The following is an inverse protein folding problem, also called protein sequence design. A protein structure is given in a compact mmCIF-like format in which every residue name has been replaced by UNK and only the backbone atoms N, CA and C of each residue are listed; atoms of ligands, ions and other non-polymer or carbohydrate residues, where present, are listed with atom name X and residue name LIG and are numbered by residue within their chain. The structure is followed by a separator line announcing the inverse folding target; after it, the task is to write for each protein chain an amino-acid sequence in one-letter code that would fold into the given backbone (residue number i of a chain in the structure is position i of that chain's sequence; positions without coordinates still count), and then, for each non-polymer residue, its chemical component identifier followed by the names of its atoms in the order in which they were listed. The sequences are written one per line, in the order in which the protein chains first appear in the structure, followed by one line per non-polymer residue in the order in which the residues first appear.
data_IF_975582009156
#
_entry.id   IF_975582009156
#
_cell.length_a   1.000
_cell.length_b   1.000
_cell.length_c   1.000
_cell.angle_alpha   90.00
_cell.angle_beta   90.00
_cell.angle_gamma   90.00
#
_symmetry.space_group_name_H-M   'P 1'
#
loop_
_entity.id
_entity.type
_entity.pdbx_description
1 polymer ?
#
# COMPACT_ATOMS: atom_id res chain seq x y z
N UNK A 1 7.55 41.16 -61.69
CA UNK A 1 6.84 40.32 -61.60
C UNK A 1 7.23 40.40 -60.12
N UNK A 2 5.86 39.35 -59.11
CA UNK A 2 5.92 39.58 -57.38
C UNK A 2 7.27 39.03 -57.35
N UNK A 3 7.62 39.60 -56.04
CA UNK A 3 8.63 39.34 -55.14
C UNK A 3 7.49 38.76 -53.78
N UNK A 4 7.23 37.45 -53.41
CA UNK A 4 6.23 36.86 -52.40
C UNK A 4 7.25 37.01 -51.34
N UNK A 5 6.36 37.79 -50.25
CA UNK A 5 7.14 37.88 -49.10
C UNK A 5 6.95 36.59 -48.47
N UNK A 6 7.95 34.99 -48.14
CA UNK A 6 7.19 34.24 -47.45
C UNK A 6 7.49 34.85 -45.75
N UNK A 7 6.21 34.56 -45.43
CA UNK A 7 6.16 34.81 -43.93
C UNK A 7 6.50 33.53 -43.19
N UNK A 8 8.18 34.07 -42.96
CA UNK A 8 8.67 33.30 -41.40
C UNK A 8 7.42 32.97 -40.46
N UNK A 9 6.32 31.76 -40.67
CA UNK A 9 5.84 31.31 -39.04
C UNK A 9 6.97 30.77 -38.26
N UNK A 10 7.06 32.05 -37.23
CA UNK A 10 7.69 32.35 -36.02
C UNK A 10 6.74 30.85 -35.54
N UNK A 11 7.50 29.88 -34.88
CA UNK A 11 7.27 28.96 -33.99
C UNK A 11 6.34 29.57 -32.87
N UNK A 12 5.22 29.70 -33.07
CA UNK A 12 4.35 29.88 -31.71
C UNK A 12 4.30 28.27 -31.00
N UNK A 13 4.74 28.32 -29.43
CA UNK A 13 4.41 27.48 -28.55
C UNK A 13 2.98 27.38 -28.86
N UNK A 14 2.25 26.64 -29.37
CA UNK A 14 0.75 26.83 -30.24
C UNK A 14 0.24 26.98 -28.52
N UNK A 15 -1.03 27.20 -28.34
CA UNK A 15 -1.57 27.30 -27.30
C UNK A 15 -2.40 25.88 -27.44
N UNK A 16 -2.80 25.35 -28.20
CA UNK A 16 -3.10 23.33 -28.02
C UNK A 16 -2.09 22.56 -27.79
N UNK A 17 -0.48 22.92 -28.53
CA UNK A 17 0.15 22.41 -27.27
C UNK A 17 1.04 22.67 -26.10
N UNK A 18 0.59 23.61 -25.48
CA UNK A 18 0.53 24.47 -23.80
C UNK A 18 -0.87 23.50 -23.31
N UNK A 19 -1.54 23.33 -23.96
CA UNK A 19 -2.96 23.05 -23.70
C UNK A 19 -3.10 21.05 -23.61
N UNK A 20 -2.10 20.70 -24.20
CA UNK A 20 -2.34 19.42 -24.45
C UNK A 20 -0.94 18.86 -23.21
N UNK A 21 -0.35 19.37 -23.19
CA UNK A 21 0.92 19.25 -22.29
C UNK A 21 0.17 19.35 -20.75
N UNK A 22 -0.23 20.32 -20.14
CA UNK A 22 -1.32 20.59 -19.47
C UNK A 22 -2.25 19.39 -18.62
N UNK A 23 -2.77 19.19 -20.09
CA UNK A 23 -3.84 18.01 -19.98
C UNK A 23 -3.00 16.53 -19.61
N UNK A 24 -2.00 16.17 -19.49
CA UNK A 24 -1.15 15.12 -19.12
C UNK A 24 -0.48 15.01 -18.13
N UNK A 25 -0.21 16.15 -17.97
CA UNK A 25 1.15 16.58 -16.89
C UNK A 25 0.29 17.29 -15.62
N UNK A 26 -0.94 17.91 -15.41
CA UNK A 26 -1.33 18.48 -14.43
C UNK A 26 -1.81 18.34 -13.11
N UNK A 27 -1.83 16.61 -13.48
CA UNK A 27 -1.92 15.88 -11.83
C UNK A 27 -0.53 16.08 -11.16
N UNK A 28 0.94 15.99 -12.04
CA UNK A 28 2.18 16.05 -10.92
C UNK A 28 2.17 17.69 -10.04
N UNK A 29 2.18 18.67 -11.00
CA UNK A 29 2.38 19.79 -10.27
C UNK A 29 1.18 20.38 -9.30
N UNK A 30 0.01 19.40 -9.52
CA UNK A 30 -0.76 19.53 -8.31
C UNK A 30 -0.79 18.68 -7.25
N UNK A 31 -0.35 17.88 -7.20
CA UNK A 31 -0.23 16.82 -6.35
C UNK A 31 1.29 17.66 -5.26
N UNK A 32 2.07 18.16 -6.31
CA UNK A 32 3.52 18.67 -5.90
C UNK A 32 3.27 19.60 -4.56
N UNK A 33 1.71 20.69 -5.25
CA UNK A 33 1.01 21.89 -4.42
C UNK A 33 0.80 21.09 -3.28
N UNK A 34 -0.29 20.15 -3.43
CA UNK A 34 -0.84 19.25 -1.98
C UNK A 34 0.27 18.61 -0.97
N UNK A 35 1.53 18.06 -1.10
CA UNK A 35 2.33 17.44 -0.45
C UNK A 35 3.01 18.75 0.30
N UNK A 36 3.74 19.69 -0.57
CA UNK A 36 3.95 20.90 -0.34
C UNK A 36 3.36 21.25 0.94
N UNK A 37 2.00 21.93 0.17
CA UNK A 37 1.02 22.17 1.56
C UNK A 37 0.59 21.31 2.79
N UNK A 38 0.83 20.06 2.42
CA UNK A 38 0.58 19.40 3.80
C UNK A 38 2.16 19.29 4.70
N UNK A 39 2.96 19.47 3.97
CA UNK A 39 4.37 19.32 4.74
C UNK A 39 4.75 20.95 5.31
N UNK A 40 3.99 21.64 5.17
CA UNK A 40 4.18 23.34 5.49
C UNK A 40 2.78 22.98 6.60
N UNK A 41 1.73 22.33 6.32
CA UNK A 41 0.47 22.78 7.88
C UNK A 41 1.09 21.73 8.70
N UNK A 42 1.70 21.08 8.64
CA UNK A 42 2.10 19.68 9.50
C UNK A 42 3.81 20.30 10.19
N UNK A 43 4.46 21.01 9.57
CA UNK A 43 5.75 21.29 9.96
C UNK A 43 5.84 22.70 10.61
N UNK A 44 4.94 23.38 10.29
CA UNK A 44 4.74 25.02 10.60
C UNK A 44 5.23 25.48 11.81
N UNK A 45 4.84 24.78 13.03
CA UNK A 45 5.07 24.78 14.56
C UNK A 45 6.18 24.32 15.23
N UNK A 46 7.29 23.76 14.97
CA UNK A 46 8.11 23.17 14.95
C UNK A 46 8.56 23.71 16.16
N UNK A 47 9.13 24.83 16.12
CA UNK A 47 9.88 25.72 17.28
C UNK A 47 9.26 25.37 18.41
N UNK A 48 7.71 25.43 19.31
CA UNK A 48 7.12 25.22 20.24
C UNK A 48 7.53 23.80 20.58
N UNK A 49 8.52 23.02 19.84
CA UNK A 49 8.78 21.72 20.79
C UNK A 49 10.32 21.61 20.63
N UNK A 50 11.37 22.84 20.47
CA UNK A 50 12.44 23.32 20.80
C UNK A 50 12.67 24.03 22.33
N UNK A 51 12.97 23.69 23.17
CA UNK A 51 13.27 24.68 24.98
C UNK A 51 15.11 24.17 25.02
N UNK A 52 16.25 25.49 24.90
CA UNK A 52 16.86 25.45 25.44
C UNK A 52 17.94 24.79 24.37
N UNK A 53 17.85 24.59 23.01
CA UNK A 53 17.79 23.89 22.07
C UNK A 53 17.80 22.13 22.61
N UNK A 54 17.01 21.77 22.91
CA UNK A 54 16.48 20.41 23.27
C UNK A 54 15.25 20.40 22.68
N UNK A 55 15.10 19.00 21.95
CA UNK A 55 13.59 19.01 21.46
C UNK A 55 12.80 18.10 22.66
N UNK A 56 11.48 18.68 22.97
CA UNK A 56 10.30 18.19 23.99
C UNK A 56 9.26 17.43 22.63
N UNK A 57 9.20 16.25 22.81
CA UNK A 57 7.57 15.80 22.45
C UNK A 57 6.61 15.73 22.89
N UNK A 58 5.65 15.46 22.18
CA UNK A 58 4.35 15.53 22.96
C UNK A 58 3.85 14.13 23.29
N UNK A 59 3.15 13.74 24.30
CA UNK A 59 2.88 12.27 25.00
C UNK A 59 4.06 11.56 25.48
N UNK A 60 3.64 10.40 25.40
CA UNK A 60 4.78 9.63 25.84
C UNK A 60 5.50 8.24 25.29
N UNK A 61 4.43 8.12 24.47
CA UNK A 61 5.24 6.78 23.57
C UNK A 61 6.20 7.33 22.45
N UNK A 62 6.69 8.59 22.14
CA UNK A 62 7.58 9.26 21.27
C UNK A 62 8.66 9.16 22.25
N UNK A 63 9.06 8.84 23.78
CA UNK A 63 10.12 9.02 24.41
C UNK A 63 10.81 7.80 24.33
N UNK A 64 9.99 6.61 24.12
CA UNK A 64 10.09 5.23 24.33
C UNK A 64 10.18 4.99 22.84
N UNK A 65 10.06 5.70 21.48
CA UNK A 65 10.65 5.40 20.17
C UNK A 65 11.65 6.11 19.95
N UNK A 66 11.77 7.02 20.81
CA UNK A 66 13.27 8.05 20.64
C UNK A 66 14.70 6.87 21.28
N UNK A 67 14.17 6.35 22.47
CA UNK A 67 15.04 5.77 22.93
C UNK A 67 15.24 4.40 22.25
N UNK A 68 14.90 2.98 21.02
CA UNK A 68 14.52 2.49 20.24
C UNK A 68 15.25 3.12 19.56
N UNK A 69 15.19 3.99 19.08
CA UNK A 69 15.49 4.61 17.52
C UNK A 69 16.91 4.88 17.94
N UNK A 70 16.93 5.60 19.40
CA UNK A 70 19.18 5.75 19.50
C UNK A 70 19.28 4.43 19.80
N UNK A 71 19.46 3.26 20.02
CA UNK A 71 19.34 1.79 20.41
C UNK A 71 19.81 1.42 18.66
N UNK A 72 19.04 1.59 17.98
CA UNK A 72 18.76 1.29 16.73
C UNK A 72 19.93 2.28 15.83
N UNK A 73 20.33 3.60 16.03
CA UNK A 73 21.23 3.78 15.46
C UNK A 73 22.45 3.82 15.67
N UNK A 74 23.13 3.62 16.81
CA UNK A 74 24.56 2.85 17.40
C UNK A 74 24.72 1.05 16.91
N UNK A 75 23.73 0.60 17.31
CA UNK A 75 23.64 -0.86 16.67
C UNK A 75 23.09 -1.06 15.15
N UNK A 76 23.19 -0.26 14.48
CA UNK A 76 22.80 -0.64 13.10
C UNK A 76 22.75 -1.70 12.20
N UNK A 77 21.79 -3.02 11.54
CA UNK A 77 20.70 -2.50 11.56
C UNK A 77 19.83 -3.45 12.71
N UNK A 78 20.31 -3.47 13.78
CA UNK A 78 19.39 -4.48 14.82
C UNK A 78 18.02 -3.65 16.12
N UNK A 79 17.34 -3.88 16.06
CA UNK A 79 16.80 -3.04 16.78
C UNK A 79 16.58 -4.31 18.44
N UNK A 80 15.82 -3.07 19.30
CA UNK A 80 16.41 -4.05 20.75
C UNK A 80 15.22 -4.79 21.15
N UNK A 81 15.26 -6.35 21.10
CA UNK A 81 14.38 -7.21 21.28
C UNK A 81 13.45 -6.54 22.57
N UNK A 82 13.77 -6.67 24.00
CA UNK A 82 13.82 -6.77 25.40
C UNK A 82 14.64 -5.30 26.03
N UNK A 83 13.64 -4.62 26.72
CA UNK A 83 14.36 -3.58 27.59
C UNK A 83 14.47 -3.97 28.98
N UNK A 84 15.40 -3.72 29.46
CA UNK A 84 15.50 -4.10 31.25
C UNK A 84 15.06 -2.89 32.34
N UNK A 85 15.33 -1.77 31.29
CA UNK A 85 15.18 -0.45 31.68
C UNK A 85 13.76 0.08 31.76
N UNK A 86 12.37 -0.39 31.68
CA UNK A 86 11.44 -0.36 31.68
C UNK A 86 10.64 -1.63 32.33
N UNK A 87 9.72 -1.30 33.46
CA UNK A 87 9.40 -2.71 33.68
C UNK A 87 9.81 -3.23 34.83
N UNK A 88 10.39 -2.66 35.73
CA UNK A 88 11.25 -2.79 36.97
C UNK A 88 10.82 -3.74 38.12
N UNK A 89 10.78 -4.79 38.73
CA UNK A 89 12.46 -5.46 38.09
C UNK A 89 12.78 -6.28 37.00
N UNK A 90 11.65 -6.81 36.25
CA UNK A 90 11.57 -8.34 35.28
C UNK A 90 12.56 -7.19 34.14
N UNK A 91 11.90 -5.89 33.48
CA UNK A 91 12.25 -5.57 31.78
C UNK A 91 10.44 -5.72 31.07
N UNK A 92 10.48 -5.41 30.15
CA UNK A 92 9.60 -5.69 29.31
C UNK A 92 10.25 -5.98 27.61
N UNK A 93 9.32 -6.66 27.21
CA UNK A 93 9.41 -6.74 25.75
C UNK A 93 8.97 -5.58 25.43
N UNK A 94 9.90 -5.29 23.76
CA UNK A 94 9.09 -3.89 22.84
C UNK A 94 8.42 -3.90 22.72
N UNK A 95 7.34 -5.35 21.82
CA UNK A 95 6.22 -5.04 21.63
C UNK A 95 5.90 -4.34 20.37
N UNK A 96 5.18 -3.33 20.61
CA UNK A 96 5.32 -2.87 19.32
C UNK A 96 5.97 -1.55 19.32
N UNK A 97 7.12 -1.30 19.93
CA UNK A 97 8.21 -0.53 19.38
C UNK A 97 9.64 -1.31 18.96
N UNK A 98 10.02 -0.65 18.48
CA UNK A 98 11.40 -1.46 17.81
C UNK A 98 11.00 -1.97 16.48
N UNK A 99 10.43 -1.51 15.82
CA UNK A 99 10.08 -1.89 14.73
C UNK A 99 10.24 -1.73 13.63
N UNK A 100 9.74 -1.68 12.09
CA UNK A 100 10.28 -1.37 11.16
C UNK A 100 9.78 -0.01 11.27
N UNK A 101 9.03 0.85 11.61
CA UNK A 101 8.86 2.60 12.02
C UNK A 101 10.07 3.08 12.81
N UNK A 102 10.55 2.62 13.44
CA UNK A 102 12.24 2.93 14.49
C UNK A 102 13.19 2.61 13.51
N UNK A 103 13.19 1.70 12.95
CA UNK A 103 14.26 1.24 12.25
C UNK A 103 14.86 2.34 10.94
N UNK A 104 13.15 3.04 10.46
CA UNK A 104 13.56 4.13 9.32
C UNK A 104 14.19 5.55 9.60
N UNK A 105 13.08 5.58 10.85
CA UNK A 105 13.57 6.82 11.62
C UNK A 105 15.54 6.72 11.63
N UNK A 106 15.80 5.77 12.45
CA UNK A 106 17.15 5.82 12.93
C UNK A 106 17.85 5.55 11.34
N UNK A 107 17.21 4.99 10.13
CA UNK A 107 17.78 4.60 9.10
C UNK A 107 17.99 6.87 8.45
N UNK A 108 17.06 7.29 9.20
CA UNK A 108 16.68 8.56 8.18
C UNK A 108 17.91 9.26 8.94
N UNK A 109 17.76 8.81 10.26
CA UNK A 109 18.84 9.97 11.18
C UNK A 109 20.19 9.91 10.75
N UNK A 110 20.27 8.62 10.72
CA UNK A 110 21.97 8.11 9.83
C UNK A 110 22.10 8.70 8.79
N UNK A 111 21.18 8.76 7.82
CA UNK A 111 21.68 10.09 6.39
C UNK A 111 21.89 11.17 6.76
N UNK A 112 20.82 11.64 7.22
CA UNK A 112 20.96 12.91 7.71
C UNK A 112 21.74 13.52 8.55
N UNK A 113 22.42 12.54 9.65
CA UNK A 113 23.84 12.63 9.99
C UNK A 113 25.22 12.02 9.71
N UNK A 114 24.89 11.81 8.15
CA UNK A 114 26.14 11.25 7.32
C UNK A 114 26.89 10.50 7.85
N UNK A 115 26.15 9.21 8.66
CA UNK A 115 26.66 8.05 9.10
C UNK A 115 27.38 8.22 10.71
N UNK A 116 26.68 9.58 11.24
CA UNK A 116 27.43 10.23 13.17
C UNK A 116 25.99 11.09 13.45
N UNK A 117 24.82 10.55 13.62
CA UNK A 117 23.86 12.22 13.61
C UNK A 117 24.53 12.12 15.60
N UNK A 118 24.34 13.09 15.65
CA UNK A 118 24.09 13.32 17.00
C UNK A 118 22.44 13.21 18.05
N UNK A 119 23.07 13.43 19.38
CA UNK A 119 21.43 12.82 20.31
C UNK A 119 20.48 14.02 19.74
N UNK A 120 20.79 15.23 19.37
CA UNK A 120 19.56 16.16 18.97
C UNK A 120 19.10 16.04 17.33
N UNK A 121 20.13 15.85 16.24
CA UNK A 121 19.48 15.33 14.78
C UNK A 121 18.46 13.96 15.05
N UNK A 122 18.78 12.75 16.17
CA UNK A 122 18.23 11.90 16.23
C UNK A 122 16.84 12.09 16.99
N UNK A 123 16.26 13.31 17.35
CA UNK A 123 15.60 13.95 18.05
C UNK A 123 14.96 14.41 16.83
N UNK A 124 15.49 15.43 16.19
CA UNK A 124 14.39 15.94 14.97
C UNK A 124 14.32 14.96 14.10
N UNK A 125 14.91 14.32 13.73
CA UNK A 125 14.35 13.31 12.86
C UNK A 125 13.21 12.59 13.32
N UNK A 126 12.76 12.19 14.22
CA UNK A 126 12.22 11.34 15.09
C UNK A 126 10.49 12.37 14.74
N UNK A 127 11.04 13.88 15.47
CA UNK A 127 10.02 14.97 15.78
C UNK A 127 9.40 15.37 14.64
N UNK A 128 10.34 15.45 13.09
CA UNK A 128 9.62 15.34 11.80
C UNK A 128 9.25 14.56 11.36
N UNK A 129 9.58 13.06 11.48
CA UNK A 129 8.72 12.08 10.93
C UNK A 129 7.01 11.91 10.81
N UNK A 130 6.11 12.31 11.96
CA UNK A 130 5.06 12.56 11.05
C UNK A 130 4.65 13.21 10.04
N UNK A 131 5.22 14.20 10.05
CA UNK A 131 5.33 15.18 8.86
C UNK A 131 5.30 14.86 8.05
N UNK A 132 6.41 14.04 7.16
CA UNK A 132 6.72 13.39 6.14
C UNK A 132 5.90 12.35 6.06
N UNK A 133 5.75 11.31 6.56
CA UNK A 133 4.44 10.26 6.21
C UNK A 133 3.00 10.75 5.99
N UNK A 134 2.97 11.78 6.99
CA UNK A 134 1.68 12.46 7.10
C UNK A 134 1.35 13.27 5.74
N UNK A 135 2.82 13.74 4.82
CA UNK A 135 2.60 14.34 3.42
C UNK A 135 3.18 12.71 2.29
N UNK A 136 3.60 11.71 2.89
CA UNK A 136 3.90 10.80 1.70
C UNK A 136 2.45 10.44 1.30
N UNK A 137 1.37 9.77 2.01
CA UNK A 137 0.47 9.19 2.12
C UNK A 137 -0.46 10.04 1.08
N UNK A 138 -0.44 10.87 0.79
CA UNK A 138 -0.95 11.34 -0.62
C UNK A 138 -0.75 10.96 -1.60
N UNK A 139 0.51 9.75 -1.99
CA UNK A 139 0.96 9.49 -2.75
C UNK A 139 0.01 8.39 -3.04
N UNK A 140 -0.11 7.48 -2.28
CA UNK A 140 -0.90 6.05 -2.33
C UNK A 140 -1.96 6.65 -2.30
N UNK A 141 -2.79 7.09 -2.03
CA UNK A 141 -4.12 8.41 -1.83
C UNK A 141 -4.42 8.87 -3.26
N UNK A 142 -3.74 9.01 -3.91
CA UNK A 142 -3.77 9.73 -4.92
C UNK A 142 -3.62 8.32 -6.47
N UNK A 143 -2.97 7.29 -6.32
CA UNK A 143 -3.01 6.26 -7.38
C UNK A 143 -4.15 5.31 -6.60
N UNK A 144 -4.65 5.51 -5.64
CA UNK A 144 -5.78 4.80 -4.80
C UNK A 144 -7.15 5.62 -5.73
N UNK A 145 -7.36 6.63 -5.88
CA UNK A 145 -8.26 7.61 -5.97
C UNK A 145 -8.41 7.43 -7.74
N UNK A 146 -7.30 7.64 -8.57
CA UNK A 146 -7.03 7.51 -10.14
C UNK A 146 -7.60 6.11 -10.36
N UNK A 147 -7.37 5.01 -9.65
CA UNK A 147 -7.76 3.64 -10.07
C UNK A 147 -9.11 3.65 -9.64
N UNK A 148 -9.64 4.25 -8.77
CA UNK A 148 -11.23 3.81 -8.86
C UNK A 148 -12.28 4.65 -9.74
N UNK A 149 -11.13 6.24 -9.75
CA UNK A 149 -12.25 7.03 -10.47
C UNK A 149 -12.07 6.77 -12.10
N UNK A 150 -10.92 6.32 -12.31
CA UNK A 150 -10.52 6.01 -14.05
C UNK A 150 -10.16 7.53 -14.59
N UNK A 151 -9.74 8.01 -13.85
CA UNK A 151 -8.92 9.49 -14.02
C UNK A 151 -7.95 10.13 -12.61
N UNK A 152 -6.71 10.82 -13.55
CA UNK A 152 -5.70 11.32 -12.92
C UNK A 152 -6.84 12.64 -12.13
N UNK A 153 -7.75 13.42 -12.37
CA UNK A 153 -8.77 14.58 -11.69
C UNK A 153 -9.20 13.67 -10.68
N UNK A 154 -9.96 12.39 -10.03
CA UNK A 154 -9.90 11.35 -9.54
C UNK A 154 -8.91 11.32 -8.13
N UNK A 155 -7.86 10.81 -8.28
CA UNK A 155 -7.06 10.89 -7.74
C UNK A 155 -6.16 12.24 -7.03
N UNK A 156 -6.54 12.86 -7.80
CA UNK A 156 -6.01 14.77 -7.42
C UNK A 156 -7.16 15.68 -6.29
N UNK A 157 -8.38 14.85 -6.80
CA UNK A 157 -9.31 14.99 -5.29
C UNK A 157 -9.34 14.24 -4.55
N UNK A 158 -8.47 13.07 -4.45
CA UNK A 158 -8.85 12.23 -3.05
C UNK A 158 -7.61 12.70 -2.26
N UNK A 159 -6.56 13.01 -3.47
CA UNK A 159 -4.97 13.53 -2.45
C UNK A 159 -5.77 14.69 -1.58
N UNK A 160 -6.79 16.07 -2.16
CA UNK A 160 -7.07 17.41 -2.02
C UNK A 160 -7.86 17.14 -0.07
N UNK A 161 -8.52 16.36 -0.37
CA UNK A 161 -10.13 15.70 0.68
C UNK A 161 -8.91 14.95 1.61
N UNK A 162 -7.97 14.64 1.39
CA UNK A 162 -6.84 14.11 2.47
C UNK A 162 -6.21 15.19 2.95
N UNK A 163 -5.57 16.16 2.39
CA UNK A 163 -5.12 17.05 2.46
C UNK A 163 -5.46 18.27 3.66
N UNK A 164 -7.11 18.04 3.41
CA UNK A 164 -7.95 19.11 4.22
C UNK A 164 -8.26 18.30 5.44
N UNK A 165 -7.97 16.55 5.72
CA UNK A 165 -8.78 16.33 6.55
C UNK A 165 -8.69 16.53 8.01
N UNK A 166 -9.51 16.88 8.81
CA UNK A 166 -9.09 17.95 10.14
C UNK A 166 -9.06 16.05 11.45
N UNK A 167 -8.66 16.51 12.54
CA UNK A 167 -9.22 15.41 13.41
C UNK A 167 -8.33 14.59 13.75
N UNK A 168 -8.28 13.18 13.94
CA UNK A 168 -7.23 12.63 14.30
C UNK A 168 -6.13 12.24 13.76
N UNK A 169 -6.46 12.41 12.31
CA UNK A 169 -5.41 12.01 11.11
C UNK A 169 -4.38 13.43 10.98
N UNK A 170 -4.75 14.17 11.10
CA UNK A 170 -4.42 15.63 11.52
C UNK A 170 -3.22 15.51 12.69
N UNK A 171 -4.64 15.66 13.93
CA UNK A 171 -3.16 15.91 15.22
C UNK A 171 -2.40 14.59 15.27
N UNK A 172 -2.43 13.10 14.48
CA UNK A 172 -1.28 12.35 14.47
C UNK A 172 -0.31 12.21 13.18
N UNK A 173 -0.22 13.70 12.39
CA UNK A 173 0.14 13.98 11.57
C UNK A 173 1.56 15.07 11.42
N UNK A 174 0.77 15.55 12.58
CA UNK A 174 1.56 16.85 12.95
C UNK A 174 3.30 16.70 13.12
N UNK A 175 4.17 17.71 13.42
CA UNK A 175 5.31 18.07 13.57
C UNK A 175 4.85 18.01 15.71
N UNK A 176 6.07 16.52 16.42
CA UNK A 176 5.87 16.74 17.63
C UNK A 176 4.81 15.33 18.18
N UNK A 177 4.07 14.76 16.95
CA UNK A 177 3.36 13.76 17.73
C UNK A 177 4.07 12.32 17.25
N UNK A 178 5.31 12.77 17.59
CA UNK A 178 5.95 11.41 17.11
C UNK A 178 6.04 9.77 17.17
N UNK A 179 5.11 8.86 16.74
CA UNK A 179 4.21 8.13 17.10
C UNK A 179 4.13 7.31 16.24
N UNK A 180 4.18 6.10 15.99
CA UNK A 180 3.87 5.39 14.51
C UNK A 180 2.66 5.32 14.38
N UNK A 181 1.50 5.82 14.34
CA UNK A 181 0.22 6.16 14.11
C UNK A 181 0.14 6.60 12.55
N UNK A 182 0.68 6.99 12.68
CA UNK A 182 1.23 8.04 11.20
C UNK A 182 1.57 6.80 9.79
N UNK A 183 2.64 6.33 10.44
CA UNK A 183 3.32 5.14 9.39
C UNK A 183 1.85 4.05 8.93
N UNK A 184 1.46 3.88 10.45
CA UNK A 184 0.03 2.74 10.13
C UNK A 184 -0.59 2.76 9.20
N UNK A 185 -1.69 3.85 8.32
CA UNK A 185 -1.91 4.14 7.60
C UNK A 185 -1.74 4.78 6.02
N UNK A 186 -0.40 4.63 6.32
CA UNK A 186 0.62 5.32 4.94
C UNK A 186 1.16 3.74 4.54
N UNK A 187 1.72 2.68 5.47
CA UNK A 187 1.63 1.40 4.86
C UNK A 187 0.32 0.68 4.84
N UNK A 188 -0.46 1.23 5.47
CA UNK A 188 -1.86 0.62 5.15
C UNK A 188 -2.18 0.55 3.90
N UNK A 189 -2.29 1.79 3.34
CA UNK A 189 -2.81 2.43 2.03
C UNK A 189 -1.45 2.05 0.81
N UNK A 190 -0.53 1.76 1.18
CA UNK A 190 0.33 1.27 0.07
C UNK A 190 -0.16 -0.42 -0.31
N UNK A 191 -0.19 -1.01 0.87
CA UNK A 191 -0.82 -2.18 1.16
C UNK A 191 -1.91 -2.73 0.38
N UNK A 192 -3.50 -2.06 0.74
CA UNK A 192 -4.13 -1.61 -0.19
C UNK A 192 -4.26 -1.27 -1.88
N UNK A 193 -3.34 -0.04 -1.81
CA UNK A 193 -3.02 0.66 -3.24
C UNK A 193 -2.46 -1.51 -4.05
N UNK A 194 -1.30 -1.68 -3.75
CA UNK A 194 -0.38 -2.75 -4.07
C UNK A 194 -1.64 -4.12 -4.45
N UNK A 195 -2.33 -4.33 -3.60
CA UNK A 195 -3.67 -5.62 -3.65
C UNK A 195 -4.33 -4.74 -4.56
N UNK A 196 -5.25 -3.70 -4.80
CA UNK A 196 -5.76 -3.62 -6.09
C UNK A 196 -4.89 -3.44 -7.19
N UNK A 197 -3.89 -3.26 -7.37
CA UNK A 197 -3.11 -3.17 -8.53
C UNK A 197 -3.09 -4.53 -9.21
N UNK A 198 -2.25 -5.64 -7.99
CA UNK A 198 -2.38 -6.82 -8.53
C UNK A 198 -3.38 -7.48 -8.88
N UNK A 199 -4.63 -7.20 -8.09
CA UNK A 199 -6.35 -7.77 -8.99
C UNK A 199 -6.51 -7.31 -10.22
N UNK A 200 -6.06 -5.74 -10.70
CA UNK A 200 -6.17 -5.30 -11.63
C UNK A 200 -5.38 -6.17 -13.19
N UNK A 201 -3.99 -5.95 -12.02
CA UNK A 201 -3.38 -7.06 -13.16
C UNK A 201 -3.84 -8.66 -13.85
N UNK A 202 -4.17 -9.50 -12.40
CA UNK A 202 -4.96 -10.59 -12.27
C UNK A 202 -6.21 -10.67 -13.37
N UNK A 203 -6.93 -9.48 -13.29
CA UNK A 203 -8.18 -9.27 -14.13
C UNK A 203 -7.88 -9.25 -16.05
N UNK A 204 -6.95 -8.56 -15.35
CA UNK A 204 -6.43 -8.42 -17.32
C UNK A 204 -5.79 -9.96 -17.93
N UNK A 205 -5.01 -10.36 -16.90
CA UNK A 205 -4.00 -11.53 -17.75
C UNK A 205 -4.67 -12.74 -17.74
N UNK A 206 -5.86 -12.96 -16.29
CA UNK A 206 -6.60 -14.05 -16.21
C UNK A 206 -5.79 -15.05 -16.40
N UNK A 207 -4.55 -15.38 -14.86
CA UNK A 207 -3.74 -16.48 -14.52
C UNK A 207 -4.76 -17.83 -14.08
N UNK A 208 -4.47 -19.02 -14.69
CA UNK A 208 -5.38 -20.18 -14.57
C UNK A 208 -4.52 -21.27 -13.81
N UNK A 209 -4.62 -22.06 -13.65
CA UNK A 209 -3.41 -23.44 -13.14
C UNK A 209 -2.98 -24.14 -13.90
N UNK A 210 -3.85 -24.14 -15.23
CA UNK A 210 -3.10 -25.04 -16.44
C UNK A 210 -1.74 -24.01 -16.43
N UNK A 211 -1.58 -23.00 -16.63
CA UNK A 211 -0.63 -21.54 -16.89
C UNK A 211 0.36 -22.36 -16.03
N UNK A 212 0.10 -22.39 -14.60
CA UNK A 212 1.05 -23.05 -13.63
C UNK A 212 1.65 -24.10 -13.42
N UNK A 213 0.84 -25.56 -13.98
CA UNK A 213 1.51 -26.38 -14.25
C UNK A 213 2.05 -26.39 -15.37
N UNK A 214 2.12 -25.80 -16.21
CA UNK A 214 2.30 -25.97 -17.61
C UNK A 214 3.80 -24.74 -17.51
N UNK A 215 4.33 -24.44 -16.34
CA UNK A 215 5.63 -23.14 -16.21
C UNK A 215 5.27 -21.94 -17.18
N UNK A 216 4.52 -21.39 -17.44
CA UNK A 216 4.18 -20.84 -18.51
C UNK A 216 4.56 -19.37 -17.62
N UNK A 217 5.75 -19.10 -17.68
CA UNK A 217 5.93 -17.60 -16.80
C UNK A 217 6.06 -16.44 -17.61
N UNK A 218 5.70 -16.80 -18.91
CA UNK A 218 5.35 -15.28 -19.61
C UNK A 218 4.74 -14.69 -19.78
N UNK A 219 3.31 -15.43 -19.22
CA UNK A 219 2.09 -14.73 -19.28
C UNK A 219 1.86 -14.60 -17.84
N UNK A 220 2.26 -15.61 -16.65
CA UNK A 220 2.37 -15.50 -15.32
C UNK A 220 3.17 -14.31 -14.60
N UNK A 221 4.19 -13.78 -15.37
CA UNK A 221 5.53 -12.99 -14.74
C UNK A 221 4.75 -11.73 -13.79
N UNK A 222 3.63 -10.90 -15.12
CA UNK A 222 2.66 -9.44 -14.51
C UNK A 222 2.06 -9.72 -13.25
N UNK A 223 0.91 -10.77 -13.51
CA UNK A 223 0.05 -11.10 -12.08
C UNK A 223 1.39 -11.25 -10.86
N UNK A 224 2.11 -12.09 -11.28
CA UNK A 224 3.12 -12.59 -10.06
C UNK A 224 3.66 -11.71 -9.47
N UNK A 225 4.44 -10.78 -10.13
CA UNK A 225 5.12 -9.71 -9.71
C UNK A 225 4.26 -8.77 -9.01
N UNK A 226 3.34 -8.65 -9.42
CA UNK A 226 2.00 -7.46 -8.68
C UNK A 226 1.67 -8.41 -7.33
N UNK A 227 1.15 -9.71 -7.35
CA UNK A 227 0.80 -10.11 -6.28
C UNK A 227 2.02 -10.02 -5.08
N UNK A 228 2.97 -10.63 -5.39
CA UNK A 228 4.24 -10.78 -4.56
C UNK A 228 4.77 -9.38 -4.06
N UNK A 229 4.22 -8.14 -4.38
CA UNK A 229 4.42 -7.09 -4.25
C UNK A 229 3.59 -6.61 -3.15
N UNK A 230 2.60 -6.90 -3.73
CA UNK A 230 1.35 -6.66 -2.39
C UNK A 230 1.67 -7.22 -1.37
N UNK A 231 2.13 -9.08 -1.40
CA UNK A 231 2.65 -9.40 -0.38
C UNK A 231 3.38 -8.81 0.52
N UNK A 232 4.46 -7.95 -0.11
CA UNK A 232 5.46 -7.55 0.56
C UNK A 232 5.37 -6.49 0.93
N UNK A 233 3.91 -5.14 0.71
CA UNK A 233 3.99 -4.37 1.13
C UNK A 233 3.04 -4.82 2.41
N UNK A 234 2.10 -5.72 2.25
CA UNK A 234 1.37 -6.30 3.63
C UNK A 234 2.49 -6.68 4.54
N UNK A 235 3.37 -7.83 4.09
CA UNK A 235 4.00 -7.29 5.25
C UNK A 235 4.64 -6.22 5.73
N UNK A 236 5.26 -5.13 4.95
CA UNK A 236 5.94 -4.03 5.60
C UNK A 236 4.77 -3.26 6.78
N UNK A 237 3.59 -3.13 6.32
CA UNK A 237 2.43 -3.48 7.37
C UNK A 237 2.97 -4.02 8.44
N UNK A 238 2.70 -5.42 8.52
CA UNK A 238 3.11 -5.70 9.91
C UNK A 238 4.29 -6.01 10.62
N UNK A 239 4.87 -5.17 9.78
CA UNK A 239 6.22 -5.29 10.77
C UNK A 239 6.17 -3.85 11.04
N UNK A 240 5.48 -2.50 10.65
CA UNK A 240 5.30 -1.52 11.39
C UNK A 240 4.45 -1.90 12.28
N UNK A 241 3.30 -2.46 12.46
CA UNK A 241 2.27 -2.58 13.58
C UNK A 241 1.77 -3.90 13.52
N UNK A 242 1.96 -4.73 14.80
CA UNK A 242 1.83 -6.38 14.71
C UNK A 242 0.58 -6.39 14.73
N UNK A 243 -0.51 -5.40 15.03
CA UNK A 243 -2.24 -5.58 15.00
C UNK A 243 -2.56 -5.20 13.38
N UNK A 244 -1.66 -4.79 12.34
CA UNK A 244 -2.13 -4.88 10.91
C UNK A 244 -2.59 -6.45 10.01
N UNK A 245 -2.40 -7.11 11.21
CA UNK A 245 -3.10 -8.78 10.99
C UNK A 245 -4.64 -8.57 10.77
N UNK A 246 -4.82 -7.33 11.28
CA UNK A 246 -6.63 -6.67 10.88
C UNK A 246 -7.27 -6.83 9.59
N UNK A 247 -6.09 -6.12 8.29
CA UNK A 247 -5.92 -5.72 7.45
C UNK A 247 -5.89 -7.73 6.58
N UNK A 248 -5.04 -8.25 7.32
CA UNK A 248 -4.81 -9.38 6.77
C UNK A 248 -6.07 -10.21 6.80
N UNK A 249 -6.74 -10.16 7.71
CA UNK A 249 -8.34 -10.62 8.08
C UNK A 249 -9.42 -10.37 7.08
N UNK A 250 -9.12 -8.67 6.37
CA UNK A 250 -9.75 -7.69 5.31
C UNK A 250 -9.60 -8.45 4.54
N UNK A 251 -8.63 -8.34 4.07
CA UNK A 251 -8.35 -9.19 2.76
C UNK A 251 -8.58 -10.52 2.91
N UNK A 252 -8.70 -11.23 3.68
CA UNK A 252 -9.04 -12.63 3.98
C UNK A 252 -11.11 -13.17 3.40
N UNK A 253 -11.91 -12.14 4.32
CA UNK A 253 -13.10 -11.37 3.74
C UNK A 253 -13.18 -11.17 2.43
N UNK A 254 -12.64 -10.30 1.98
CA UNK A 254 -12.61 -9.83 1.04
C UNK A 254 -12.53 -11.08 -0.35
N UNK A 255 -11.41 -11.59 0.00
CA UNK A 255 -11.57 -12.57 -0.98
C UNK A 255 -12.53 -13.92 -0.82
N UNK A 256 -12.76 -14.04 0.18
CA UNK A 256 -13.72 -15.26 0.30
C UNK A 256 -15.03 -14.93 -0.77
N UNK A 257 -15.70 -13.32 -0.29
CA UNK A 257 -16.68 -12.51 -1.19
C UNK A 257 -16.41 -12.41 -2.46
N UNK A 258 -15.08 -12.28 -3.03
CA UNK A 258 -14.88 -11.85 -4.36
C UNK A 258 -14.79 -13.36 -5.24
N UNK A 259 -14.11 -14.18 -4.45
CA UNK A 259 -14.16 -16.06 -4.93
C UNK A 259 -15.54 -16.55 -5.00
N UNK A 260 -16.54 -16.19 -4.39
CA UNK A 260 -18.08 -16.95 -4.68
C UNK A 260 -18.50 -16.04 -5.40
N UNK A 261 -18.59 -14.53 -5.51
CA UNK A 261 -19.27 -14.09 -6.58
C UNK A 261 -18.68 -13.84 -7.62
N UNK A 262 -17.58 -14.39 -7.65
CA UNK A 262 -16.95 -14.62 -9.03
C UNK A 262 -17.14 -15.84 -10.12
N UNK A 263 -17.87 -17.15 -9.01
CA UNK A 263 -18.08 -18.05 -9.29
C UNK A 263 -19.86 -18.15 -9.73
N UNK A 264 -20.56 -17.28 -8.96
CA UNK A 264 -21.91 -17.35 -8.49
C UNK A 264 -22.46 -16.39 -10.36
N UNK A 265 -21.22 -15.76 -10.43
CA UNK A 265 -21.11 -15.17 -11.99
C UNK A 265 -21.26 -15.78 -12.96
N UNK A 266 -20.74 -17.01 -12.80
CA UNK A 266 -20.15 -18.46 -13.94
C UNK A 266 -18.70 -17.54 -14.70
N UNK A 267 -17.99 -17.11 -13.61
CA UNK A 267 -16.43 -16.16 -13.81
C UNK A 267 -15.37 -17.34 -13.19
N UNK A 268 -14.56 -17.58 -13.64
CA UNK A 268 -13.64 -18.68 -12.96
C UNK A 268 -12.83 -17.63 -12.11
N UNK A 269 -12.84 -17.96 -10.89
CA UNK A 269 -12.40 -17.95 -9.74
C UNK A 269 -10.87 -17.69 -9.45
N UNK A 270 -10.18 -18.66 -10.04
CA UNK A 270 -8.61 -18.71 -10.55
C UNK A 270 -8.04 -17.62 -10.04
N UNK A 271 -7.79 -16.63 -11.54
CA UNK A 271 -7.00 -14.83 -11.43
C UNK A 271 -7.01 -14.70 -9.94
N UNK A 272 -8.46 -14.39 -9.11
CA UNK A 272 -8.34 -13.62 -8.33
C UNK A 272 -7.42 -14.82 -7.05
N UNK A 273 -7.65 -16.11 -6.80
CA UNK A 273 -6.95 -16.84 -5.83
C UNK A 273 -5.74 -17.00 -6.06
N UNK A 274 -5.24 -16.71 -6.92
CA UNK A 274 -3.67 -16.78 -7.77
C UNK A 274 -3.38 -15.59 -6.74
N UNK A 275 -3.83 -14.27 -6.90
CA UNK A 275 -3.39 -13.08 -6.26
C UNK A 275 -3.61 -13.19 -4.95
N UNK A 276 -4.02 -14.07 -4.15
CA UNK A 276 -4.59 -14.48 -2.80
C UNK A 276 -3.40 -15.02 -2.66
N UNK A 277 -3.49 -16.04 -3.05
CA UNK A 277 -2.56 -17.59 -2.89
C UNK A 277 -0.89 -17.12 -2.64
N UNK A 278 -0.32 -15.99 -3.81
CA UNK A 278 0.87 -15.41 -3.67
C UNK A 278 1.11 -14.29 -2.87
N UNK A 279 -0.37 -13.26 -2.59
CA UNK A 279 0.10 -12.57 -2.15
C UNK A 279 0.76 -12.61 -0.28
N UNK A 280 -0.32 -13.19 -0.04
CA UNK A 280 -0.48 -13.98 1.58
C UNK A 280 0.01 -14.94 1.56
N UNK A 281 1.08 -15.88 1.00
CA UNK A 281 2.14 -16.62 1.07
C UNK A 281 3.49 -15.61 0.95
N UNK A 282 3.71 -14.71 0.44
CA UNK A 282 4.78 -13.80 0.33
C UNK A 282 5.12 -13.20 1.83
N UNK A 283 3.56 -12.51 2.53
CA UNK A 283 3.10 -11.89 3.33
C UNK A 283 3.55 -13.14 4.53
N UNK A 284 3.04 -13.62 4.86
CA UNK A 284 3.41 -15.25 5.20
C UNK A 284 4.88 -15.33 5.75
N UNK A 285 5.33 -15.62 5.09
CA UNK A 285 7.35 -15.80 5.04
C UNK A 285 7.82 -14.52 5.53
N UNK A 286 7.20 -13.90 4.92
CA UNK A 286 8.12 -12.15 5.46
C UNK A 286 7.83 -12.05 6.85
N UNK A 287 6.84 -12.45 7.31
CA UNK A 287 6.28 -12.08 9.12
C UNK A 287 6.63 -13.27 9.51
N UNK A 288 7.07 -13.76 9.21
CA UNK A 288 8.22 -15.25 10.03
C UNK A 288 9.44 -14.56 10.91
N UNK A 289 9.71 -13.23 9.50
CA UNK A 289 11.21 -12.63 9.68
C UNK A 289 11.13 -11.99 11.20
N UNK A 290 10.00 -11.23 11.66
CA UNK A 290 9.91 -10.37 12.51
C UNK A 290 9.51 -11.08 13.77
N UNK A 291 9.12 -12.53 13.93
CA UNK A 291 8.51 -13.28 15.22
C UNK A 291 9.60 -13.00 16.51
N UNK A 292 8.60 -12.62 17.27
CA UNK A 292 9.34 -12.60 18.85
C UNK A 292 8.67 -13.04 19.39
N UNK A 293 7.29 -13.96 19.88
CA UNK A 293 7.08 -14.98 20.22
C UNK A 293 5.92 -15.77 19.41
N UNK A 294 6.56 -17.45 20.15
CA UNK A 294 5.84 -18.30 19.26
C UNK A 294 4.12 -18.58 20.22
N UNK A 295 3.78 -17.84 20.65
CA UNK A 295 2.42 -17.69 21.27
C UNK A 295 1.58 -17.18 19.69
N UNK A 296 0.23 -16.75 20.14
CA UNK A 296 -0.85 -16.08 19.65
C UNK A 296 -1.13 -14.81 20.00
N UNK A 297 -0.87 -13.44 19.46
CA UNK A 297 -1.10 -12.47 19.93
C UNK A 297 -1.57 -11.78 18.70
N UNK A 298 -2.20 -10.57 19.24
CA UNK A 298 -2.62 -9.49 17.91
C UNK A 298 -1.76 -8.19 18.09
N UNK A 299 -1.00 -7.95 19.43
CA UNK A 299 -0.14 -6.81 19.81
C UNK A 299 0.95 -7.12 19.63
N UNK A 300 1.72 -8.12 19.74
CA UNK A 300 2.98 -8.70 19.49
C UNK A 300 3.02 -9.37 17.97
N UNK A 301 4.42 -9.35 17.71
CA UNK A 301 4.71 -9.78 16.86
C UNK A 301 4.76 -11.80 16.74
N UNK A 302 3.91 -12.43 16.07
CA UNK A 302 3.58 -13.95 17.02
C UNK A 302 3.13 -14.61 15.99
N UNK A 303 3.15 -15.90 16.29
CA UNK A 303 2.35 -16.94 15.24
C UNK A 303 1.71 -16.23 14.35
N UNK A 304 0.63 -15.81 15.44
CA UNK A 304 -0.66 -15.39 14.51
C UNK A 304 -0.78 -14.60 13.21
N UNK A 305 0.29 -13.44 12.76
CA UNK A 305 0.39 -12.83 11.61
C UNK A 305 0.68 -13.42 10.36
N UNK A 306 1.84 -14.71 10.80
CA UNK A 306 1.90 -15.60 9.43
C UNK A 306 0.80 -16.53 9.73
N UNK A 307 0.51 -17.19 10.68
CA UNK A 307 -0.82 -18.30 9.99
C UNK A 307 -2.01 -17.52 9.97
N UNK A 308 -2.06 -16.44 9.79
CA UNK A 308 -3.36 -16.03 9.20
C UNK A 308 -3.49 -15.87 8.05
N UNK A 309 -2.15 -15.20 7.35
CA UNK A 309 -1.67 -15.18 6.30
C UNK A 309 -1.99 -16.49 5.35
N UNK A 310 -1.17 -17.35 5.88
CA UNK A 310 -1.30 -18.79 5.18
C UNK A 310 -2.34 -19.07 4.81
N UNK A 311 -3.13 -19.02 6.25
CA UNK A 311 -5.09 -19.47 6.05
C UNK A 311 -5.68 -18.76 5.21
N UNK A 312 -5.74 -17.54 4.70
CA UNK A 312 -5.80 -17.10 3.36
C UNK A 312 -5.98 -17.55 2.56
N UNK A 313 -4.22 -17.49 1.91
CA UNK A 313 -3.09 -18.23 1.13
C UNK A 313 -4.56 -20.11 0.93
N UNK A 314 -4.11 -20.51 1.69
CA UNK A 314 -4.79 -22.09 1.54
C UNK A 314 -6.13 -21.88 1.31
N UNK A 315 -6.98 -21.32 2.01
CA UNK A 315 -8.20 -21.31 2.16
C UNK A 315 -9.49 -20.93 0.08
N UNK A 316 -7.77 -19.92 0.47
CA UNK A 316 -8.52 -19.02 -1.49
C UNK A 316 -8.23 -20.08 -2.71
N UNK A 317 -6.77 -21.15 -2.39
CA UNK A 317 -6.06 -22.21 -2.84
C UNK A 317 -7.16 -23.10 -3.14
N UNK A 318 -7.88 -23.56 -1.84
CA UNK A 318 -8.86 -24.22 -1.42
C UNK A 318 -10.65 -23.90 -2.57
N UNK A 319 -10.74 -23.01 -2.35
CA UNK A 319 -12.46 -22.18 -3.28
C UNK A 319 -11.85 -22.43 -4.65
N UNK A 320 -10.41 -22.45 -4.82
CA UNK A 320 -10.40 -22.46 -6.83
C UNK A 320 -10.31 -23.92 -7.34
N UNK A 321 -9.78 -24.85 -6.23
CA UNK A 321 -10.16 -26.29 -6.40
C UNK A 321 -11.63 -26.80 -6.18
N UNK A 322 -12.17 -25.90 -4.89
CA UNK A 322 -14.05 -26.80 -4.70
C UNK A 322 -14.36 -25.96 -6.18
N UNK A 323 -14.38 -25.21 -6.77
CA UNK A 323 -14.97 -24.64 -7.61
C UNK A 323 -15.06 -25.16 -9.13
N UNK A 324 -13.60 -25.74 -9.01
CA UNK A 324 -13.41 -27.09 -10.37
C UNK A 324 -13.85 -28.21 -10.72
N UNK A 325 -13.88 -28.68 -9.06
CA UNK A 325 -14.23 -30.35 -8.80
C UNK A 325 -15.48 -29.90 -9.06
N UNK A 326 -16.44 -28.96 -8.71
CA UNK A 326 -17.85 -28.62 -9.25
C UNK A 326 -18.01 -28.71 -10.34
N UNK A 327 -17.62 -27.78 -11.03
CA UNK A 327 -17.67 -27.80 -12.82
C UNK A 327 -17.13 -28.91 -13.70
N UNK A 328 -16.30 -29.56 -13.05
CA UNK A 328 -15.93 -31.03 -13.39
C UNK A 328 -16.74 -32.13 -13.19
N UNK A 329 -17.96 -32.36 -12.28
CA UNK A 329 -18.61 -33.11 -11.28
C UNK A 329 -19.95 -32.80 -12.42
N UNK A 330 -20.22 -31.82 -13.38
CA UNK A 330 -21.75 -31.54 -14.01
C UNK A 330 -22.76 -31.83 -12.67
N UNK A 331 -22.84 -31.08 -11.49
CA UNK A 331 -23.90 -31.01 -10.45
C UNK A 331 -24.70 -30.27 -10.70
N UNK A 332 -25.90 -30.47 -10.98
CA UNK A 332 -26.79 -29.62 -11.14
C UNK A 332 -26.68 -27.95 -10.11
N UNK A 333 -26.72 -27.14 -10.77
CA UNK A 333 -26.63 -25.70 -10.49
C UNK A 333 -28.63 -25.50 -9.38
N UNK A 334 -27.93 -26.37 -8.17
CA UNK A 334 -28.97 -26.37 -6.70
C UNK A 334 -29.43 -24.49 -6.31
N UNK A 335 -30.14 -24.83 -7.87
CA UNK A 335 -31.53 -23.83 -7.79
C UNK A 335 -31.60 -22.37 -7.80
N UNK A 336 -29.98 -21.71 -7.97
CA UNK A 336 -29.99 -20.32 -8.05
C UNK A 336 -29.73 -20.11 -9.53
N UNK A 337 -30.37 -19.94 -9.98
CA UNK A 337 -30.95 -19.63 -11.58
C UNK A 337 -30.45 -18.15 -11.48
N UNK A 338 -29.22 -17.72 -12.29
CA UNK A 338 -28.80 -16.58 -13.08
C UNK A 338 -29.67 -15.98 -13.90
N UNK A 339 -30.37 -14.72 -13.78
CA UNK A 339 -31.54 -14.05 -14.50
C UNK A 339 -31.49 -13.91 -15.91
N UNK A 340 -30.32 -14.72 -16.27
CA UNK A 340 -29.83 -14.81 -18.05
C UNK A 340 -29.70 -15.52 -18.96
N UNK A 341 -30.21 -16.58 -18.42
CA UNK A 341 -30.51 -17.74 -19.21
C UNK A 341 -31.90 -17.65 -20.46
N UNK A 342 -32.62 -16.99 -20.12
CA UNK A 342 -33.78 -17.12 -20.71
C UNK A 342 -33.90 -15.96 -21.80
N UNK A 343 -33.17 -15.54 -22.70
CA UNK A 343 -33.02 -15.07 -23.61
C UNK A 343 -32.08 -15.33 -24.20
N UNK A 344 -31.73 -16.26 -25.57
CA UNK A 344 -30.88 -16.16 -26.49
C UNK A 344 -30.98 -17.26 -27.41
N UNK A 345 -32.56 -17.16 -28.01
CA UNK A 345 -32.59 -17.54 -29.25
C UNK A 345 -32.63 -16.28 -30.61
N UNK A 346 -32.15 -16.29 -31.48
CA UNK A 346 -31.86 -15.36 -32.69
C UNK A 346 -31.57 -14.14 -31.92
N UNK A 347 -30.20 -13.82 -32.45
CA UNK A 347 -29.34 -12.34 -33.06
C UNK A 347 -27.91 -12.77 -33.51
N UNK A 348 -27.96 -12.72 -34.61
CA UNK A 348 -26.90 -12.83 -35.84
C UNK A 348 -25.83 -11.78 -36.03
N UNK A 349 -24.84 -11.45 -35.26
CA UNK A 349 -24.07 -10.73 -36.09
C UNK A 349 -24.22 -8.64 -35.37
N UNK A 350 -23.16 -8.44 -34.81
CA UNK A 350 -21.85 -7.10 -34.91
C UNK A 350 -20.80 -7.44 -34.45
N UNK A 351 -20.06 -7.70 -34.71
CA UNK A 351 -18.70 -7.09 -34.15
C UNK A 351 -18.22 -5.89 -34.32
N UNK A 352 -18.45 -4.87 -33.39
CA UNK A 352 -17.68 -3.62 -33.14
C UNK A 352 -16.61 -3.77 -32.24
N UNK A 353 -15.32 -4.17 -31.91
CA UNK A 353 -14.20 -3.54 -31.57
C UNK A 353 -13.62 -2.53 -30.79
N UNK A 354 -14.17 -2.19 -29.49
CA UNK A 354 -14.08 -0.78 -28.99
C UNK A 354 -13.01 -1.18 -28.02
N UNK A 355 -11.70 -0.89 -28.30
CA UNK A 355 -10.64 -0.98 -27.43
C UNK A 355 -9.84 -0.02 -28.04
N UNK A 356 -9.41 1.11 -27.33
CA UNK A 356 -8.35 2.00 -28.33
C UNK A 356 -6.83 1.31 -27.82
N UNK A 357 -6.21 0.91 -28.67
CA UNK A 357 -4.88 0.75 -28.37
C UNK A 357 -3.76 2.46 -28.19
N UNK A 358 -3.73 1.57 -26.86
CA UNK A 358 -2.31 3.31 -26.54
C UNK A 358 -1.23 2.71 -27.23
N UNK A 359 -1.26 3.82 -28.77
CA UNK A 359 -0.14 3.62 -29.56
C UNK A 359 0.97 4.82 -28.73
N UNK A 360 2.35 4.05 -28.91
CA UNK A 360 3.37 4.77 -28.19
C UNK A 360 4.16 5.22 -29.51
N UNK A 361 3.14 7.13 -29.17
CA UNK A 361 4.77 8.21 -29.84
C UNK A 361 5.19 8.86 -28.69
#
# INVERSE_FOLDING_TARGET
MSEGTEQVEEPSLSLDSVLERLRDWYHVPALAIIVGFMLWIRGRNYENFIQNGQVYFSGNDAWYHLREISYTVRHWPQTMPYDPWTGFPVGSSVGQFGTLYDQIVATAALIVGLGSPSDHTVALTLLFTPVVFGALIAVPVYFMGKLLGRSRLAGVFAALVLALLPGLFLGRSIVGAADHNIAEPFFQSIAVLAMMVALVAAERDKPIYEQVIARDFSNLRSPLGWSALAGFAMALYLWTWPPAVLLTGIFGAFFLVKLLGDYYRGASPEHVAFVAVVSMSVAGVLSLGSLQMAGFSATHASLLQPFLAFAVAVGAAFMAWLAREWDDRDLPDSGIQSPSSASSSSVQASSRSFFPACSSS
#
